data_IF_156839792358
#
_entry.id   IF_156839792358
#
_cell.length_a   1.000
_cell.length_b   1.000
_cell.length_c   1.000
_cell.angle_alpha   90.00
_cell.angle_beta   90.00
_cell.angle_gamma   90.00
#
_symmetry.space_group_name_H-M   'P 1'
#
loop_
_entity.id
_entity.type
_entity.pdbx_description
1 polymer ?
#
# COMPACT_ATOMS: atom_id res chain seq x y z
N UNK A 1 -4.42 -12.19 29.46
CA UNK A 1 -3.76 -12.33 30.46
C UNK A 1 -4.35 -11.37 32.00
N UNK A 2 -5.01 -11.83 32.77
CA UNK A 2 -5.27 -10.51 33.54
C UNK A 2 -3.83 -10.45 34.72
N UNK A 3 -3.59 -8.81 34.41
CA UNK A 3 -2.39 -8.93 35.62
C UNK A 3 -0.96 -8.50 35.31
N UNK A 4 -1.19 -8.59 33.56
CA UNK A 4 0.56 -8.02 33.29
C UNK A 4 0.42 -6.47 32.84
N UNK A 5 1.79 -6.18 33.35
CA UNK A 5 1.73 -4.42 33.56
C UNK A 5 2.95 -4.22 32.39
N UNK A 6 2.62 -3.61 31.41
CA UNK A 6 3.99 -2.64 30.28
C UNK A 6 3.96 -1.73 31.33
N UNK A 7 5.30 -1.00 31.87
CA UNK A 7 5.91 0.03 32.28
C UNK A 7 7.14 0.86 31.35
N UNK A 8 6.69 1.68 30.67
CA UNK A 8 7.59 2.45 29.66
C UNK A 8 8.49 3.59 30.48
N UNK A 9 9.47 3.49 30.65
CA UNK A 9 10.05 4.56 31.69
C UNK A 9 10.48 6.14 30.73
N UNK A 10 10.46 7.17 31.14
CA UNK A 10 10.68 8.12 30.76
C UNK A 10 12.00 8.42 30.16
N UNK A 11 12.05 9.37 28.91
CA UNK A 11 12.46 8.76 27.73
C UNK A 11 12.59 8.21 26.38
N UNK A 12 11.76 6.99 26.81
CA UNK A 12 11.57 5.88 26.14
C UNK A 12 11.28 6.21 24.54
N UNK A 13 11.77 5.60 23.29
CA UNK A 13 11.35 6.21 22.28
C UNK A 13 10.84 4.80 21.75
N UNK A 14 9.40 4.71 21.10
CA UNK A 14 9.33 3.53 20.75
C UNK A 14 9.09 3.92 18.83
N UNK A 15 9.84 3.15 18.03
CA UNK A 15 9.92 3.13 17.17
C UNK A 15 9.56 1.95 16.04
N UNK A 16 8.24 2.17 15.68
CA UNK A 16 7.60 0.90 14.72
C UNK A 16 7.86 0.88 12.95
N UNK A 17 7.61 0.02 13.01
CA UNK A 17 8.12 -0.83 11.29
C UNK A 17 6.58 -0.47 11.24
N UNK A 18 6.50 0.24 9.55
CA UNK A 18 5.54 -0.36 8.73
C UNK A 18 4.94 -1.43 9.60
N UNK A 19 3.26 -1.47 9.68
CA UNK A 19 2.61 -2.30 10.16
C UNK A 19 2.98 -3.40 11.42
N UNK A 20 3.53 -2.35 12.01
CA UNK A 20 3.75 -3.65 13.12
C UNK A 20 3.14 -2.51 14.07
N UNK A 21 2.59 -3.16 14.81
CA UNK A 21 1.71 -2.03 16.27
C UNK A 21 1.83 -2.86 17.62
N UNK A 22 2.06 -2.12 19.05
CA UNK A 22 2.05 -2.24 20.19
C UNK A 22 0.77 -2.87 20.48
N UNK A 23 0.19 -4.36 20.71
CA UNK A 23 -1.22 -4.81 21.42
C UNK A 23 -0.61 -4.87 23.62
N UNK A 24 -0.98 -4.17 23.88
CA UNK A 24 -0.94 -4.61 25.32
C UNK A 24 -2.36 -5.05 26.05
N UNK A 25 -2.10 -6.29 26.29
CA UNK A 25 -3.01 -7.45 26.95
C UNK A 25 -3.45 -7.23 28.10
N UNK A 26 -3.11 -6.43 29.09
CA UNK A 26 -2.73 -5.77 29.94
C UNK A 26 -3.20 -4.48 30.64
N UNK A 27 -2.25 -3.68 31.51
CA UNK A 27 -2.36 -2.02 32.14
C UNK A 27 -1.11 -1.97 31.59
N UNK A 28 -0.58 -0.86 30.30
CA UNK A 28 -0.31 0.08 30.48
C UNK A 28 0.45 1.45 31.27
N UNK A 29 1.61 1.86 31.63
CA UNK A 29 2.23 2.45 32.20
C UNK A 29 3.24 3.26 31.35
N UNK A 30 2.84 4.49 30.73
CA UNK A 30 3.34 5.60 30.47
C UNK A 30 3.40 7.01 30.71
N UNK A 31 4.50 6.97 31.67
CA UNK A 31 4.58 8.80 32.42
C UNK A 31 5.84 8.91 31.84
N UNK A 32 5.97 10.29 31.18
CA UNK A 32 7.05 10.87 30.69
C UNK A 32 7.30 12.30 31.69
N UNK A 33 8.37 12.92 31.92
CA UNK A 33 8.76 13.92 32.35
C UNK A 33 8.84 15.03 31.68
N UNK A 34 9.09 16.01 32.03
CA UNK A 34 9.46 17.74 31.04
C UNK A 34 11.06 17.13 30.55
N UNK A 35 11.11 17.11 29.11
CA UNK A 35 12.65 16.83 28.73
C UNK A 35 12.88 15.29 28.76
N UNK A 36 12.09 14.13 28.96
CA UNK A 36 12.52 13.15 29.02
C UNK A 36 11.01 12.49 28.65
N UNK A 37 10.06 13.26 27.60
CA UNK A 37 8.88 12.79 27.31
C UNK A 37 8.76 11.34 26.33
N UNK A 38 8.14 10.62 26.66
CA UNK A 38 7.78 8.89 26.04
C UNK A 38 7.69 9.57 24.22
N UNK A 39 8.52 9.07 23.57
CA UNK A 39 8.10 9.18 21.83
C UNK A 39 8.12 8.09 21.35
N UNK A 40 6.27 8.07 20.47
CA UNK A 40 6.31 7.30 19.80
C UNK A 40 6.63 7.60 17.97
N UNK A 41 7.82 7.14 17.42
CA UNK A 41 8.02 7.52 15.78
C UNK A 41 7.89 6.33 14.90
N UNK A 42 7.82 6.53 13.53
CA UNK A 42 8.39 5.83 12.75
C UNK A 42 9.94 5.13 13.09
N UNK A 43 10.31 4.40 12.80
CA UNK A 43 11.57 3.38 12.43
C UNK A 43 12.17 3.99 11.42
N UNK A 44 13.51 4.58 11.29
CA UNK A 44 14.06 4.81 10.19
C UNK A 44 14.75 3.88 9.67
N UNK A 45 14.20 4.35 8.11
CA UNK A 45 13.98 3.55 6.78
C UNK A 45 15.37 2.79 6.50
N UNK A 46 16.44 3.33 7.17
CA UNK A 46 18.08 2.52 7.08
C UNK A 46 17.70 1.25 7.63
N UNK A 47 17.00 0.61 8.73
CA UNK A 47 17.23 -0.54 9.19
C UNK A 47 15.56 -1.40 8.57
N UNK A 48 15.24 -0.62 7.77
CA UNK A 48 13.93 -1.30 7.17
C UNK A 48 14.68 -1.80 5.75
N UNK A 49 15.56 -1.72 5.07
CA UNK A 49 16.60 -2.22 3.69
C UNK A 49 17.40 -3.00 3.90
N UNK A 50 17.92 -3.54 5.09
CA UNK A 50 18.56 -4.52 4.84
C UNK A 50 17.43 -6.10 4.93
N UNK A 51 15.92 -6.23 5.55
CA UNK A 51 15.23 -7.25 5.60
C UNK A 51 14.33 -7.01 4.89
N UNK A 52 13.64 -5.61 4.37
CA UNK A 52 12.29 -5.72 2.87
C UNK A 52 13.25 -6.72 2.10
N UNK A 53 12.15 -7.69 1.84
CA UNK A 53 12.00 -7.93 0.31
C UNK A 53 11.99 -7.38 -0.56
N UNK A 54 13.09 -7.36 -1.45
CA UNK A 54 13.14 -6.83 -2.52
C UNK A 54 11.36 -6.66 -2.93
N UNK A 55 10.62 -5.40 -2.84
CA UNK A 55 9.24 -5.40 -2.91
C UNK A 55 9.90 -5.25 -5.00
N UNK A 56 9.75 -6.14 -5.55
CA UNK A 56 9.21 -6.24 -6.85
C UNK A 56 8.05 -4.82 -6.94
N UNK A 57 8.37 -3.78 -6.92
CA UNK A 57 7.46 -2.56 -7.58
C UNK A 57 6.34 -3.38 -8.77
N UNK A 58 5.81 -3.72 -8.15
CA UNK A 58 4.66 -4.20 -9.58
C UNK A 58 3.75 -3.16 -9.57
N UNK A 59 3.74 -2.57 -8.44
CA UNK A 59 2.20 -1.45 -8.14
C UNK A 59 2.93 0.08 -7.83
N UNK A 60 2.64 0.97 -7.98
CA UNK A 60 2.36 2.12 -7.81
C UNK A 60 1.30 3.31 -7.58
N UNK A 61 1.39 4.46 -6.65
CA UNK A 61 0.14 5.62 -6.73
C UNK A 61 1.29 6.63 -7.28
N UNK A 62 0.66 7.07 -8.17
CA UNK A 62 1.15 8.10 -9.09
C UNK A 62 0.15 9.38 -9.12
N UNK A 63 0.19 10.71 -8.62
CA UNK A 63 -0.50 11.85 -9.00
C UNK A 63 0.48 12.46 -10.77
N UNK A 64 -0.66 13.50 -10.96
CA UNK A 64 1.09 14.19 -11.95
C UNK A 64 1.94 14.64 -12.01
N UNK A 65 2.01 14.67 -10.55
CA UNK A 65 3.81 15.48 -10.21
C UNK A 65 5.13 14.21 -9.15
N UNK A 66 4.02 13.34 -8.89
CA UNK A 66 4.63 12.35 -7.92
C UNK A 66 3.70 11.27 -7.91
N UNK A 67 5.37 10.18 -7.83
CA UNK A 67 5.26 8.93 -7.74
C UNK A 67 5.69 8.26 -6.27
N UNK A 68 5.77 8.73 -5.14
CA UNK A 68 6.02 8.68 -4.03
C UNK A 68 5.41 8.69 -2.92
N UNK A 69 4.35 9.32 -3.44
CA UNK A 69 2.99 9.54 -2.44
C UNK A 69 2.46 8.24 -1.89
N UNK A 70 1.44 8.51 -0.47
CA UNK A 70 0.77 7.96 -0.32
C UNK A 70 -0.96 7.69 -0.85
N UNK A 71 -1.00 8.93 -2.05
CA UNK A 71 -2.20 8.75 -2.94
C UNK A 71 -1.89 8.72 -3.97
N UNK A 72 -2.80 8.59 -4.94
CA UNK A 72 -2.96 8.44 -7.01
C UNK A 72 -3.45 7.65 -7.52
N UNK A 73 -3.41 7.29 -8.50
CA UNK A 73 -3.98 6.69 -9.52
C UNK A 73 -2.80 5.84 -9.79
N UNK A 74 -3.68 4.20 -9.48
CA UNK A 74 -3.25 3.10 -9.59
C UNK A 74 -2.36 2.75 -10.70
N UNK A 75 -0.88 2.57 -10.71
CA UNK A 75 -0.46 1.63 -11.84
C UNK A 75 0.61 0.69 -11.59
N UNK A 76 0.06 -0.44 -13.14
CA UNK A 76 1.18 -1.40 -12.38
C UNK A 76 1.95 -1.61 -13.62
N UNK A 77 2.88 -2.41 -13.25
CA UNK A 77 4.42 -2.62 -14.00
C UNK A 77 3.91 -3.83 -15.33
N UNK A 78 4.04 -3.90 -16.04
CA UNK A 78 4.05 -4.69 -17.27
C UNK A 78 5.60 -5.31 -17.62
N UNK A 79 6.18 -6.63 -16.75
CA UNK A 79 7.19 -7.08 -17.43
C UNK A 79 7.87 -7.39 -18.69
N UNK A 80 6.61 -7.31 -19.21
CA UNK A 80 7.09 -7.62 -20.83
C UNK A 80 7.31 -6.74 -21.40
N UNK A 81 6.17 -5.55 -21.54
CA UNK A 81 6.30 -4.56 -22.41
C UNK A 81 7.55 -3.74 -21.59
N UNK A 82 7.56 -3.80 -20.26
CA UNK A 82 8.75 -3.06 -19.71
C UNK A 82 8.00 -1.70 -19.22
N UNK A 83 7.01 -1.53 -18.98
CA UNK A 83 5.87 -0.10 -18.61
C UNK A 83 4.79 -0.25 -17.49
N UNK A 84 4.97 0.79 -17.19
CA UNK A 84 4.28 1.24 -16.27
C UNK A 84 2.37 1.64 -16.93
N UNK A 85 1.51 0.45 -16.52
CA UNK A 85 -0.03 0.84 -17.38
C UNK A 85 -0.59 0.84 -16.06
N UNK A 86 -1.63 2.26 -16.24
CA UNK A 86 -2.56 2.75 -15.64
C UNK A 86 -3.62 1.27 -15.04
N UNK A 87 -4.19 1.40 -14.17
CA UNK A 87 -5.20 0.33 -13.84
C UNK A 87 -6.65 1.01 -14.15
N UNK A 88 -7.13 0.23 -15.35
CA UNK A 88 -8.42 0.93 -15.86
C UNK A 88 -9.56 0.05 -15.25
N UNK A 89 -9.95 -0.22 -14.48
CA UNK A 89 -11.26 -1.19 -14.15
C UNK A 89 -12.89 0.04 -13.21
N UNK A 90 -13.31 -0.08 -13.81
CA UNK A 90 -14.84 1.06 -13.40
C UNK A 90 -15.16 -0.13 -11.90
N UNK A 91 -14.75 -0.93 -12.09
CA UNK A 91 -14.87 -2.00 -10.72
C UNK A 91 -14.03 -1.96 -9.95
N UNK A 92 -13.23 -1.27 -9.82
CA UNK A 92 -11.91 -1.23 -8.96
C UNK A 92 -12.45 -1.33 -7.48
N UNK A 93 -12.30 -1.96 -6.32
CA UNK A 93 -13.08 -2.29 -4.90
C UNK A 93 -11.91 -1.56 -4.08
N UNK A 94 -12.55 -0.95 -3.12
CA UNK A 94 -12.30 -1.24 -1.15
C UNK A 94 -10.93 -2.13 -1.30
N UNK A 95 -11.48 -3.37 -1.58
CA UNK A 95 -10.55 -4.66 -1.44
C UNK A 95 -9.39 -4.75 -2.15
N UNK A 96 -9.50 -4.34 -3.48
CA UNK A 96 -8.70 -3.99 -4.19
C UNK A 96 -7.46 -3.25 -4.07
N UNK A 97 -7.82 -1.74 -3.63
CA UNK A 97 -7.38 -0.65 -2.62
C UNK A 97 -6.47 -1.36 -1.39
N UNK A 98 -6.64 -2.18 -0.82
CA UNK A 98 -6.44 -2.94 0.19
C UNK A 98 -5.47 -3.77 -0.15
N UNK A 99 -5.19 -4.49 -1.14
CA UNK A 99 -3.79 -5.21 -1.48
C UNK A 99 -3.01 -4.43 -2.08
N UNK A 100 -3.43 -3.02 -3.00
CA UNK A 100 -2.42 -2.60 -3.17
C UNK A 100 -1.77 -1.67 -1.71
N UNK A 101 -2.02 -1.31 -1.40
CA UNK A 101 -1.82 -0.50 -0.08
C UNK A 101 -0.74 -1.30 0.57
N UNK A 102 -1.25 -2.90 0.48
CA UNK A 102 -0.35 -3.98 1.26
C UNK A 102 0.86 -4.12 0.63
N UNK A 103 0.66 -4.28 -0.43
CA UNK A 103 1.94 -4.51 -1.28
C UNK A 103 3.01 -3.81 -1.41
N UNK A 104 2.81 -1.99 -0.85
CA UNK A 104 3.22 -1.12 -1.07
C UNK A 104 4.00 -0.85 0.71
N UNK A 105 3.39 -1.72 1.67
CA UNK A 105 3.82 -1.61 2.89
C UNK A 105 3.31 -0.12 3.61
N UNK A 106 1.82 -0.10 3.05
CA UNK A 106 0.84 1.23 3.61
C UNK A 106 0.23 0.50 4.28
N UNK A 107 -0.46 1.76 5.26
CA UNK A 107 -1.83 1.41 6.09
C UNK A 107 -2.97 1.05 5.09
N UNK A 108 -3.21 -0.08 5.81
CA UNK A 108 -4.55 -1.06 4.52
C UNK A 108 -5.91 -0.56 5.38
N UNK A 109 -5.90 0.30 6.74
CA UNK A 109 -6.84 0.20 6.88
C UNK A 109 -7.77 1.52 7.32
N UNK A 110 -7.59 2.74 6.68
CA UNK A 110 -7.63 3.97 6.16
C UNK A 110 -7.43 3.82 4.53
N UNK A 111 -8.35 3.58 3.73
CA UNK A 111 -8.62 3.54 2.23
C UNK A 111 -10.03 4.45 2.02
N UNK A 112 -9.63 4.86 0.67
CA UNK A 112 -10.53 5.42 -0.10
C UNK A 112 -10.44 5.44 -1.61
N UNK A 113 -11.12 5.13 -2.21
CA UNK A 113 -11.31 4.48 -3.44
C UNK A 113 -12.17 6.02 -4.46
N UNK A 114 -11.35 6.18 -5.60
CA UNK A 114 -12.40 7.56 -6.58
C UNK A 114 -11.86 6.90 -7.66
N UNK A 115 -12.98 6.49 -8.70
CA UNK A 115 -12.69 7.07 -10.27
C UNK A 115 -12.63 8.09 -10.69
N UNK A 116 -11.95 7.92 -11.56
CA UNK A 116 -11.66 9.50 -12.49
C UNK A 116 -11.13 9.33 -13.63
N UNK A 117 -11.48 10.24 -14.71
CA UNK A 117 -10.08 9.92 -15.93
C UNK A 117 -8.75 10.77 -15.61
N UNK A 118 -7.65 10.30 -16.32
CA UNK A 118 -6.20 9.90 -15.94
C UNK A 118 -5.87 11.47 -16.87
N UNK A 119 -6.80 12.91 -16.78
CA UNK A 119 -6.48 13.91 -17.65
C UNK A 119 -5.72 14.62 -18.14
N UNK A 120 -3.98 14.41 -16.98
CA UNK A 120 -2.58 14.24 -17.69
C UNK A 120 -2.29 13.52 -18.61
N UNK A 121 -2.67 12.23 -18.85
CA UNK A 121 -2.45 11.62 -20.26
C UNK A 121 -3.23 11.56 -21.16
N UNK A 122 -2.44 12.72 -22.15
CA UNK A 122 -2.83 12.49 -23.77
C UNK A 122 -2.91 11.49 -24.63
N UNK A 123 -4.27 11.46 -25.59
CA UNK A 123 -4.61 10.10 -26.12
C UNK A 123 -3.11 9.65 -26.53
N UNK A 124 -2.10 10.32 -27.09
CA UNK A 124 -0.99 9.97 -27.67
C UNK A 124 0.13 9.21 -26.71
N UNK A 125 0.35 9.46 -25.43
CA UNK A 125 0.84 8.48 -24.48
C UNK A 125 -0.01 6.90 -24.18
N UNK A 126 -1.22 7.61 -24.18
CA UNK A 126 -2.06 5.83 -24.02
C UNK A 126 -1.93 5.20 -25.35
N UNK A 127 -1.89 6.15 -26.59
CA UNK A 127 -1.40 4.33 -27.47
C UNK A 127 0.11 3.98 -27.39
N UNK A 128 0.98 4.21 -26.58
CA UNK A 128 2.12 3.52 -26.46
C UNK A 128 2.08 2.46 -25.30
N UNK A 129 1.04 2.55 -24.43
CA UNK A 129 0.58 1.06 -23.97
C UNK A 129 -0.31 0.20 -24.58
N UNK A 130 0.70 -0.90 -24.86
CA UNK A 130 0.46 -2.40 -25.56
C UNK A 130 -0.45 -2.89 -25.61
N UNK A 131 -0.37 -2.87 -24.00
CA UNK A 131 -1.22 -3.83 -22.93
C UNK A 131 -1.77 -3.72 -21.65
N UNK A 132 -3.37 -3.49 -21.80
CA UNK A 132 -4.19 -3.35 -20.48
C UNK A 132 -3.80 -4.09 -19.49
N UNK A 133 -4.52 -3.64 -18.07
CA UNK A 133 -4.34 -4.26 -16.69
C UNK A 133 -5.84 -5.20 -17.03
N UNK A 134 -5.56 -6.33 -16.25
CA UNK A 134 -7.27 -7.15 -16.41
C UNK A 134 -7.78 -7.21 -14.99
N UNK A 135 -9.30 -6.12 -15.38
CA UNK A 135 -9.63 -6.64 -14.19
C UNK A 135 -9.48 -7.25 -13.42
N UNK A 136 -9.26 -7.15 -11.93
CA UNK A 136 -8.79 -8.40 -11.09
C UNK A 136 -9.87 -7.90 -9.66
N UNK A 137 -10.30 -9.10 -8.87
CA UNK A 137 -11.33 -8.82 -7.80
C UNK A 137 -11.06 -9.62 -6.52
N UNK A 138 -10.17 -8.59 -5.74
CA UNK A 138 -9.78 -9.34 -4.31
C UNK A 138 -10.34 -9.05 -3.73
N UNK A 139 -10.13 -10.18 -2.67
CA UNK A 139 -10.26 -10.72 -1.21
C UNK A 139 -10.11 -9.39 -0.44
N UNK A 140 -9.14 -9.24 -0.24
CA UNK A 140 -8.00 -8.20 0.74
C UNK A 140 -7.26 -9.31 1.67
N UNK A 141 -6.93 -10.33 1.35
CA UNK A 141 -5.94 -11.13 2.21
C UNK A 141 -4.72 -11.44 1.47
N UNK A 142 -4.84 -11.24 0.22
CA UNK A 142 -3.71 -11.49 -1.27
C UNK A 142 -2.19 -10.81 -0.78
N UNK A 143 -1.47 -10.80 -1.01
CA UNK A 143 -0.08 -9.97 -0.91
C UNK A 143 0.36 -8.75 -1.67
N UNK A 144 0.35 -9.47 -3.04
CA UNK A 144 -0.08 -8.58 -3.99
C UNK A 144 -1.22 -8.30 -5.18
N UNK A 145 -1.35 -7.52 -6.21
CA UNK A 145 -2.15 -7.43 -6.75
C UNK A 145 -2.52 -8.37 -7.88
N UNK A 146 -1.61 -9.15 -8.47
CA UNK A 146 -1.26 -9.97 -9.10
C UNK A 146 -1.82 -11.22 -8.76
N UNK A 147 -2.12 -11.44 -7.36
CA UNK A 147 -2.03 -12.75 -6.74
C UNK A 147 -4.18 -12.50 -6.80
N UNK A 148 -4.76 -11.69 -6.76
CA UNK A 148 -5.68 -11.56 -6.73
C UNK A 148 -6.80 -11.99 -8.06
N UNK A 149 -7.56 -12.85 -7.94
CA UNK A 149 -8.90 -13.44 -9.46
C UNK A 149 -8.72 -12.41 -9.99
N UNK A 150 -8.81 -13.00 -11.11
CA UNK A 150 -9.49 -12.23 -12.52
C UNK A 150 -11.03 -12.14 -12.54
N UNK A 151 -11.65 -10.92 -12.61
CA UNK A 151 -13.14 -10.62 -12.54
C UNK A 151 -13.89 -11.49 -14.24
N UNK A 152 -14.15 -12.27 -14.31
CA UNK A 152 -14.30 -13.17 -15.21
C UNK A 152 -15.78 -13.26 -15.65
N UNK A 153 -16.49 -11.56 -15.57
CA UNK A 153 -17.44 -11.17 -15.79
C UNK A 153 -18.11 -10.77 -17.05
N UNK A 154 -17.35 -11.11 -18.29
CA UNK A 154 -17.78 -10.73 -19.22
C UNK A 154 -17.14 -9.49 -19.57
N UNK A 155 -15.81 -9.17 -19.43
CA UNK A 155 -15.18 -8.27 -20.14
C UNK A 155 -13.69 -9.35 -20.82
N UNK A 156 -13.69 -9.79 -21.75
CA UNK A 156 -12.59 -10.05 -22.07
C UNK A 156 -11.57 -9.39 -23.00
N UNK A 157 -10.88 -8.18 -22.57
CA UNK A 157 -10.03 -8.09 -22.85
C UNK A 157 -9.17 -8.30 -23.88
N UNK A 158 -8.81 -8.85 -24.60
CA UNK A 158 -8.07 -9.11 -25.60
C UNK A 158 -6.86 -10.34 -25.59
N UNK A 159 -7.75 -11.61 -24.72
CA UNK A 159 -7.53 -13.30 -25.37
C UNK A 159 -8.73 -13.80 -26.27
N UNK A 160 -7.90 -13.27 -27.43
CA UNK A 160 -8.61 -13.93 -29.18
C UNK A 160 -7.28 -14.13 -29.66
#
# INVERSE_FOLDING_TARGET
MPGVTLTLSPGVILEFAPRVGLLVLGTLIARGVRGEEIIMRPAPAKNIINNMPLIERTVRLCTPQNCTGDEGFVERWNSTTQQWVPVCDERFSERNAQVVCKQLLRDSLDIYVSHGRRFELHHSDMSRIWSWHEPLQCTGEESRLEDCEVRLNGQVYGHI
#
